data_IF_495909776001
#
_entry.id   IF_495909776001
#
_cell.length_a   1.000
_cell.length_b   1.000
_cell.length_c   1.000
_cell.angle_alpha   90.00
_cell.angle_beta   90.00
_cell.angle_gamma   90.00
#
_symmetry.space_group_name_H-M   'P 1'
#
loop_
_entity.id
_entity.type
_entity.pdbx_description
1 polymer ?
#
# COMPACT_ATOMS: atom_id res chain seq x y z
N UNK A 1 17.62 -7.08 25.95
CA UNK A 1 17.11 -6.87 24.43
C UNK A 1 15.84 -6.72 24.14
N UNK A 2 15.21 -5.97 23.92
CA UNK A 2 13.79 -5.81 23.87
C UNK A 2 13.49 -6.39 23.05
N UNK A 3 12.71 -7.60 22.79
CA UNK A 3 12.00 -8.22 21.78
C UNK A 3 10.28 -7.45 22.11
N UNK A 4 10.15 -6.62 20.63
CA UNK A 4 8.56 -6.16 20.95
C UNK A 4 7.79 -7.41 19.88
N UNK A 5 6.96 -8.42 20.90
CA UNK A 5 5.79 -8.77 19.82
C UNK A 5 4.80 -7.89 19.96
N UNK A 6 4.43 -7.01 19.75
CA UNK A 6 3.74 -5.98 19.31
C UNK A 6 2.50 -6.25 18.23
N UNK A 7 1.01 -6.40 18.42
CA UNK A 7 0.65 -6.19 17.26
C UNK A 7 0.16 -4.82 16.83
N UNK A 8 0.79 -4.79 15.68
CA UNK A 8 0.70 -3.34 15.53
C UNK A 8 -0.71 -3.04 14.23
N UNK A 9 -1.36 -1.74 14.96
CA UNK A 9 -2.24 -1.16 14.76
C UNK A 9 -2.44 0.12 13.44
N UNK A 10 -2.71 0.03 12.24
CA UNK A 10 -2.01 0.81 11.07
C UNK A 10 -3.43 1.22 10.02
N UNK A 11 -3.89 2.22 10.15
CA UNK A 11 -4.51 3.11 9.05
C UNK A 11 -3.17 3.85 7.70
N UNK A 12 -3.49 3.45 6.66
CA UNK A 12 -3.06 3.88 5.73
C UNK A 12 -3.58 4.59 4.47
N UNK A 13 -3.10 5.71 4.18
CA UNK A 13 -3.60 6.35 3.19
C UNK A 13 -2.93 6.59 2.07
N UNK A 14 -3.30 6.73 0.65
CA UNK A 14 -2.65 7.26 -0.64
C UNK A 14 -2.82 8.74 -0.71
N UNK A 15 -1.68 9.72 -0.75
CA UNK A 15 -1.96 10.68 -1.00
C UNK A 15 -1.41 10.97 -2.59
N UNK A 16 -1.93 12.31 -2.65
CA UNK A 16 -1.32 12.74 -4.37
C UNK A 16 -0.27 13.63 -3.63
N UNK A 17 0.99 13.48 -4.94
CA UNK A 17 2.36 14.08 -4.41
C UNK A 17 2.13 15.37 -4.20
N UNK A 18 1.00 16.32 -5.44
CA UNK A 18 0.94 17.38 -5.30
C UNK A 18 0.31 17.84 -4.10
N UNK A 19 -0.25 17.24 -3.25
CA UNK A 19 -0.82 17.95 -1.88
C UNK A 19 0.31 17.04 -0.46
N UNK A 20 1.36 17.01 -0.61
CA UNK A 20 1.94 16.25 0.46
C UNK A 20 2.32 18.10 1.10
N UNK A 21 2.78 18.79 0.08
CA UNK A 21 3.41 20.29 0.65
C UNK A 21 2.00 21.13 1.64
N UNK A 22 0.57 20.64 1.30
CA UNK A 22 -0.51 21.23 1.98
C UNK A 22 -0.60 20.70 3.30
N UNK A 23 -0.49 18.87 3.06
CA UNK A 23 -0.70 18.03 4.44
C UNK A 23 0.50 18.50 5.50
N UNK A 24 2.00 18.85 5.02
CA UNK A 24 2.90 19.67 6.15
C UNK A 24 2.49 21.15 6.46
N UNK A 25 1.57 21.60 5.95
CA UNK A 25 1.52 22.90 6.16
C UNK A 25 0.42 22.96 7.52
N UNK A 26 -0.39 21.74 7.55
CA UNK A 26 -1.21 21.71 8.09
C UNK A 26 -0.99 21.10 9.16
N UNK A 27 0.03 19.96 9.46
CA UNK A 27 0.86 19.81 10.47
C UNK A 27 1.36 20.52 11.13
N UNK A 28 2.02 21.08 10.78
CA UNK A 28 2.53 22.30 11.14
C UNK A 28 1.73 23.00 12.15
N UNK A 29 0.33 23.30 11.73
CA UNK A 29 -0.43 23.88 13.13
C UNK A 29 -0.37 23.51 14.08
N UNK A 30 -0.27 21.93 14.28
CA UNK A 30 -0.53 21.17 15.35
C UNK A 30 1.03 21.30 16.14
N UNK A 31 0.49 21.71 17.96
CA UNK A 31 1.82 22.08 18.54
C UNK A 31 2.36 20.03 19.24
N UNK A 32 3.02 20.13 17.93
CA UNK A 32 4.13 18.23 18.04
C UNK A 32 5.05 18.73 17.40
N UNK A 33 6.22 18.97 17.45
CA UNK A 33 7.59 18.96 16.50
C UNK A 33 7.44 17.59 15.72
N UNK A 34 7.48 17.65 14.52
CA UNK A 34 8.41 16.30 13.80
C UNK A 34 9.16 15.81 13.70
N UNK A 35 9.76 14.05 13.70
CA UNK A 35 10.88 13.96 13.27
C UNK A 35 10.75 13.47 11.60
N UNK A 36 12.21 13.84 11.67
CA UNK A 36 12.75 13.35 9.86
C UNK A 36 13.39 12.46 10.10
N UNK A 37 13.41 11.70 9.05
CA UNK A 37 13.78 10.64 9.00
C UNK A 37 14.35 10.19 7.40
N UNK A 38 15.70 10.42 7.05
CA UNK A 38 15.71 9.43 5.47
C UNK A 38 15.57 7.63 5.72
N UNK A 39 14.89 7.04 5.02
CA UNK A 39 14.83 5.74 5.19
C UNK A 39 15.32 4.48 3.79
N UNK A 40 16.30 3.79 4.08
CA UNK A 40 16.34 3.18 3.52
C UNK A 40 16.35 1.71 3.73
N UNK A 41 15.52 1.04 3.13
CA UNK A 41 15.01 -0.88 3.49
C UNK A 41 14.94 -1.28 2.53
N UNK A 42 16.17 -2.40 2.64
CA UNK A 42 15.99 -3.54 1.53
C UNK A 42 15.15 -4.77 1.80
N UNK A 43 14.40 -5.71 0.90
CA UNK A 43 14.24 -6.49 1.52
C UNK A 43 14.09 -7.73 0.36
N UNK A 44 14.59 -8.54 1.24
CA UNK A 44 14.74 -10.16 1.52
C UNK A 44 13.82 -11.58 1.12
N UNK A 45 14.28 -12.11 -0.20
CA UNK A 45 13.35 -12.80 -0.34
C UNK A 45 14.45 -13.89 -0.62
N UNK A 46 13.56 -15.03 -1.16
CA UNK A 46 13.99 -16.19 -1.89
C UNK A 46 13.73 -15.73 -3.57
N UNK A 47 14.78 -16.39 -4.70
CA UNK A 47 14.68 -15.60 -6.03
C UNK A 47 13.31 -15.82 -6.51
N UNK A 48 12.31 -16.78 -6.43
CA UNK A 48 10.87 -17.20 -6.72
C UNK A 48 9.54 -16.35 -5.90
N UNK A 49 10.34 -15.52 -4.72
CA UNK A 49 9.32 -15.36 -3.88
C UNK A 49 8.54 -16.06 -2.77
N UNK A 50 8.94 -17.00 -2.42
CA UNK A 50 8.43 -17.70 -1.23
C UNK A 50 8.12 -17.37 0.23
N UNK A 51 9.17 -16.23 0.42
CA UNK A 51 8.20 -15.75 1.65
C UNK A 51 7.69 -14.85 1.29
N UNK A 52 7.32 -13.78 0.72
CA UNK A 52 5.99 -13.45 0.45
C UNK A 52 4.84 -14.34 -0.10
N UNK A 53 4.66 -15.21 -0.70
CA UNK A 53 4.10 -16.11 -0.97
C UNK A 53 3.10 -17.07 0.27
N UNK A 54 4.11 -16.83 1.14
CA UNK A 54 3.66 -17.00 2.89
C UNK A 54 3.03 -16.01 3.36
N UNK A 55 3.04 -14.82 2.96
CA UNK A 55 2.36 -13.34 3.97
C UNK A 55 4.07 -13.16 4.38
N UNK A 56 5.03 -13.37 4.22
CA UNK A 56 5.93 -13.18 5.02
C UNK A 56 7.65 -12.28 4.54
N UNK A 57 6.98 -10.63 5.24
CA UNK A 57 8.10 -9.72 4.93
C UNK A 57 9.12 -9.82 5.65
N UNK A 58 10.44 -10.22 5.08
CA UNK A 58 11.63 -10.08 5.80
C UNK A 58 12.46 -8.72 5.13
N UNK A 59 12.85 -7.61 5.95
CA UNK A 59 13.19 -6.70 6.03
C UNK A 59 14.52 -6.34 6.62
N UNK A 60 15.54 -5.32 5.99
CA UNK A 60 16.51 -4.95 6.78
C UNK A 60 16.62 -2.88 6.45
N UNK A 61 16.18 -2.28 7.37
CA UNK A 61 16.06 -0.88 7.20
C UNK A 61 17.36 -0.07 7.77
N UNK A 62 17.98 0.68 7.27
CA UNK A 62 19.03 1.80 7.62
C UNK A 62 18.26 3.04 7.98
N UNK A 63 18.34 3.68 9.39
CA UNK A 63 17.71 5.07 9.66
C UNK A 63 18.96 5.74 10.24
N UNK A 64 19.34 6.79 9.76
CA UNK A 64 20.78 7.41 9.92
C UNK A 64 21.91 6.65 9.76
N UNK A 65 22.14 6.44 11.05
CA UNK A 65 23.36 5.18 11.09
C UNK A 65 22.79 4.23 11.73
N UNK A 66 21.77 3.68 12.15
CA UNK A 66 21.34 2.71 13.38
C UNK A 66 20.50 1.51 11.97
N UNK A 67 20.83 0.17 12.01
CA UNK A 67 20.34 -1.02 11.22
C UNK A 67 19.22 -1.48 12.11
N UNK A 68 17.96 -1.68 11.43
CA UNK A 68 16.43 -2.16 11.96
C UNK A 68 16.83 -3.39 11.42
N UNK A 69 16.72 -5.09 11.45
CA UNK A 69 16.02 -6.03 10.91
C UNK A 69 14.66 -5.81 11.48
N UNK A 70 13.45 -6.32 10.45
CA UNK A 70 11.93 -6.66 10.86
C UNK A 70 11.68 -8.02 10.22
N UNK A 71 10.79 -8.47 10.98
CA UNK A 71 9.82 -9.59 10.18
C UNK A 71 8.37 -9.24 10.35
N UNK A 72 7.89 -8.99 9.13
CA UNK A 72 6.31 -8.70 9.13
C UNK A 72 5.54 -10.41 8.64
N UNK A 73 4.68 -10.41 9.20
CA UNK A 73 3.24 -11.12 8.75
C UNK A 73 2.50 -10.71 8.18
N UNK A 74 1.93 -11.72 7.29
CA UNK A 74 0.42 -10.91 6.84
C UNK A 74 -0.61 -11.00 7.89
N UNK A 75 -1.52 -10.40 8.10
CA UNK A 75 -2.57 -10.40 9.48
C UNK A 75 -3.92 -9.55 9.00
N UNK A 76 -4.95 -9.51 9.40
CA UNK A 76 -5.84 -8.90 9.10
C UNK A 76 -5.61 -7.47 8.27
N UNK A 77 -6.44 -7.54 7.11
CA UNK A 77 -6.43 -5.83 6.67
C UNK A 77 -7.87 -6.02 5.80
N UNK A 78 -8.65 -4.44 6.53
CA UNK A 78 -9.78 -3.88 5.73
C UNK A 78 -9.37 -3.09 5.61
N UNK A 79 -10.24 -1.70 4.60
CA UNK A 79 -10.41 -0.51 4.96
C UNK A 79 -8.90 0.80 4.91
N UNK A 80 -7.95 0.37 4.64
CA UNK A 80 -6.24 0.95 4.80
C UNK A 80 -6.09 -0.22 6.48
N UNK A 81 -6.73 -0.15 7.69
CA UNK A 81 -6.67 -0.90 8.11
C UNK A 81 -5.57 -2.60 8.38
N UNK A 82 -4.67 -2.39 8.58
CA UNK A 82 -3.96 -3.35 8.97
C UNK A 82 -3.56 -4.29 10.33
N UNK A 83 -3.33 -4.93 10.92
CA UNK A 83 -3.29 -6.18 11.99
C UNK A 83 -2.41 -6.73 11.97
N UNK A 84 -0.80 -6.91 12.46
CA UNK A 84 -0.10 -7.94 12.33
C UNK A 84 0.61 -7.96 13.31
N UNK A 85 1.34 -9.34 13.37
CA UNK A 85 2.33 -9.43 13.85
C UNK A 85 3.72 -8.98 13.77
N UNK A 86 4.75 -8.18 14.13
CA UNK A 86 6.17 -7.27 13.97
C UNK A 86 6.87 -8.10 14.80
N UNK A 87 8.25 -8.52 14.54
CA UNK A 87 9.09 -8.52 15.46
C UNK A 87 10.30 -7.77 14.96
N UNK A 88 10.80 -6.83 15.64
CA UNK A 88 11.55 -5.42 14.98
C UNK A 88 13.09 -5.39 16.04
N UNK A 89 14.41 -5.51 15.51
CA UNK A 89 15.46 -5.82 16.47
C UNK A 89 16.73 -5.23 15.82
N UNK A 90 17.46 -4.21 16.75
CA UNK A 90 18.62 -3.74 16.12
C UNK A 90 19.38 -4.47 15.42
N UNK A 91 20.59 -4.55 14.86
CA UNK A 91 21.83 -5.27 13.88
C UNK A 91 22.24 -4.00 13.85
N UNK A 92 23.93 -4.69 13.72
CA UNK A 92 25.36 -3.91 13.19
C UNK A 92 25.24 -3.92 11.79
N UNK A 93 24.77 -4.56 11.02
CA UNK A 93 25.17 -5.16 9.39
C UNK A 93 23.78 -4.88 8.88
N UNK A 94 24.06 -4.40 6.98
CA UNK A 94 22.92 -4.46 5.90
C UNK A 94 22.08 -5.50 5.61
N UNK A 95 22.29 -6.87 6.53
CA UNK A 95 22.18 -7.92 6.24
C UNK A 95 21.62 -8.73 7.30
N UNK A 96 20.30 -9.76 7.04
CA UNK A 96 19.75 -10.26 8.65
C UNK A 96 20.34 -11.26 9.34
N UNK A 97 20.56 -10.87 10.22
CA UNK A 97 21.03 -11.01 11.93
C UNK A 97 19.82 -12.36 12.58
N UNK A 98 20.40 -13.81 11.78
CA UNK A 98 19.12 -14.49 12.34
C UNK A 98 19.55 -14.94 13.97
N UNK A 99 20.71 -14.52 14.79
CA UNK A 99 20.95 -14.81 16.30
C UNK A 99 20.39 -13.85 16.81
N UNK A 100 19.94 -12.99 16.57
CA UNK A 100 18.68 -11.78 16.94
C UNK A 100 17.35 -11.99 16.87
N UNK A 101 16.65 -12.97 16.12
CA UNK A 101 15.82 -13.34 15.85
C UNK A 101 15.29 -14.09 17.38
N UNK A 102 13.42 -14.38 17.72
CA UNK A 102 13.10 -14.90 18.71
C UNK A 102 12.91 -16.28 17.91
N UNK A 103 12.41 -17.46 18.60
CA UNK A 103 12.04 -18.23 18.39
C UNK A 103 10.84 -18.20 17.66
N UNK A 104 9.79 -17.70 17.62
CA UNK A 104 8.38 -17.40 17.00
C UNK A 104 9.35 -16.87 15.62
N UNK A 105 9.80 -15.82 15.57
CA UNK A 105 9.87 -15.31 14.17
C UNK A 105 11.10 -16.46 13.67
N UNK A 106 11.88 -16.80 13.81
CA UNK A 106 12.40 -18.02 13.87
C UNK A 106 12.04 -19.37 12.75
N UNK A 107 10.87 -19.40 13.13
CA UNK A 107 9.79 -20.28 12.56
C UNK A 107 9.16 -20.26 11.76
N UNK A 108 9.25 -18.75 11.25
CA UNK A 108 8.36 -18.47 10.15
C UNK A 108 9.60 -18.39 8.96
N UNK A 109 10.72 -18.63 8.88
CA UNK A 109 11.70 -18.73 7.79
C UNK A 109 12.06 -19.86 8.49
N UNK A 110 11.84 -20.84 7.83
CA UNK A 110 12.86 -22.13 8.30
C UNK A 110 14.81 -21.91 7.66
N UNK A 111 14.83 -22.99 8.07
CA UNK A 111 16.70 -22.67 8.08
C UNK A 111 16.96 -22.58 6.29
N UNK A 112 16.27 -23.99 5.96
CA UNK A 112 16.73 -24.58 4.10
C UNK A 112 16.04 -22.79 3.40
N UNK A 113 15.35 -22.02 3.73
CA UNK A 113 15.09 -20.95 2.98
C UNK A 113 16.11 -20.07 3.35
N UNK A 114 16.40 -19.77 4.51
CA UNK A 114 17.24 -19.03 4.88
C UNK A 114 18.46 -18.84 4.62
N UNK A 115 18.71 -19.71 3.13
CA UNK A 115 19.91 -19.61 2.63
C UNK A 115 20.10 -19.12 1.16
N UNK A 116 18.81 -19.01 0.62
CA UNK A 116 18.50 -19.10 -0.45
C UNK A 116 17.89 -17.51 -0.58
N UNK A 117 18.03 -16.72 0.53
CA UNK A 117 17.45 -15.20 0.69
C UNK A 117 18.51 -14.12 -0.11
N UNK A 118 18.16 -13.78 -0.94
CA UNK A 118 18.84 -12.96 -1.82
C UNK A 118 18.21 -10.85 -1.43
N UNK A 119 18.77 -9.92 -1.68
CA UNK A 119 17.92 -8.62 -2.03
C UNK A 119 17.06 -8.58 -3.36
N UNK A 120 15.64 -8.66 -2.78
CA UNK A 120 15.06 -8.44 -3.81
C UNK A 120 14.45 -7.47 -4.48
N UNK A 121 14.37 -6.10 -3.56
CA UNK A 121 13.80 -4.96 -4.30
C UNK A 121 14.26 -4.16 -2.85
N UNK A 122 13.81 -2.67 -2.88
CA UNK A 122 14.57 -1.56 -2.13
C UNK A 122 13.31 -0.29 -1.82
N UNK A 123 13.44 0.07 -0.55
CA UNK A 123 12.44 1.01 -0.66
C UNK A 123 13.10 2.17 0.12
N UNK A 124 13.09 3.38 -1.02
CA UNK A 124 13.65 4.79 -0.55
C UNK A 124 13.01 5.97 0.00
N UNK A 125 12.86 6.23 1.12
CA UNK A 125 11.85 7.44 1.06
C UNK A 125 12.39 8.35 2.39
N UNK A 126 11.79 9.60 2.54
CA UNK A 126 11.96 10.37 4.20
C UNK A 126 10.66 10.29 4.92
N UNK A 127 10.76 10.08 6.06
CA UNK A 127 9.87 9.95 6.81
C UNK A 127 9.67 11.27 7.36
N UNK A 128 8.56 11.95 7.90
CA UNK A 128 8.62 12.94 8.80
C UNK A 128 7.14 12.49 9.74
N UNK A 129 6.96 12.52 10.68
CA UNK A 129 6.30 11.89 11.71
C UNK A 129 6.14 12.75 12.82
N UNK A 130 5.06 12.84 13.51
CA UNK A 130 4.18 13.51 14.39
C UNK A 130 3.55 12.44 15.43
N UNK A 131 3.95 12.50 16.84
CA UNK A 131 3.37 11.93 17.88
C UNK A 131 1.69 13.03 18.43
N UNK A 132 0.68 12.59 18.08
CA UNK A 132 -0.51 13.17 18.22
C UNK A 132 -1.20 12.51 19.60
N UNK A 133 -1.63 13.56 20.25
CA UNK A 133 -3.04 13.44 21.14
C UNK A 133 -4.03 13.40 20.94
N UNK A 134 -5.06 12.33 21.18
CA UNK A 134 -6.35 12.02 20.40
C UNK A 134 -7.04 12.39 21.29
N UNK A 135 -8.16 12.58 21.42
CA UNK A 135 -9.55 12.93 22.52
C UNK A 135 -9.59 10.98 23.14
N UNK A 136 -9.94 10.61 24.56
CA UNK A 136 -10.64 9.46 25.05
C UNK A 136 -9.02 9.45 25.59
N UNK A 137 -7.56 9.62 25.12
CA UNK A 137 -6.23 9.07 25.44
C UNK A 137 -5.66 8.40 24.38
N UNK A 138 -6.35 8.74 22.97
CA UNK A 138 -5.61 8.14 22.12
C UNK A 138 -4.50 8.73 21.78
N UNK A 139 -3.08 7.95 21.31
CA UNK A 139 -1.89 8.55 20.90
C UNK A 139 -1.49 7.85 19.71
N UNK A 140 -1.45 8.80 18.93
CA UNK A 140 -1.48 8.22 17.13
C UNK A 140 -0.18 8.08 16.78
N UNK A 141 0.94 7.72 16.52
CA UNK A 141 1.84 8.02 15.00
C UNK A 141 1.30 8.42 14.03
N UNK A 142 1.69 9.65 13.53
CA UNK A 142 1.21 10.11 11.69
C UNK A 142 2.75 10.05 11.58
N UNK A 143 3.01 9.44 9.89
CA UNK A 143 3.71 9.28 9.35
C UNK A 143 3.05 10.07 7.97
N UNK A 144 4.05 10.90 7.12
CA UNK A 144 4.32 11.34 6.00
C UNK A 144 5.51 10.27 5.44
N UNK A 145 4.98 9.75 4.31
CA UNK A 145 6.42 8.92 3.61
C UNK A 145 5.97 9.76 1.97
N UNK A 146 7.52 10.10 1.86
CA UNK A 146 7.58 10.75 0.53
C UNK A 146 9.51 10.16 -0.35
N UNK A 147 9.22 9.30 -1.33
CA UNK A 147 10.13 8.64 -1.96
C UNK A 147 9.68 7.46 -3.01
N UNK A 148 10.40 6.53 -3.01
CA UNK A 148 10.01 5.10 -3.92
C UNK A 148 10.07 3.93 -3.41
N UNK A 149 9.84 3.10 -3.97
CA UNK A 149 10.04 1.49 -4.10
C UNK A 149 10.68 1.18 -5.65
N UNK A 150 11.98 0.35 -5.70
CA UNK A 150 12.32 0.56 -6.78
C UNK A 150 13.32 -1.41 -6.48
N UNK A 151 13.04 -2.18 -7.92
CA UNK A 151 13.72 -3.02 -8.05
C UNK A 151 14.36 -3.21 -9.92
N UNK A 152 15.77 -3.54 -9.23
CA UNK A 152 16.22 -3.24 -10.51
C UNK A 152 16.23 -1.99 -11.41
N UNK A 153 16.11 -1.82 -12.60
CA UNK A 153 15.84 -0.65 -13.32
C UNK A 153 14.62 0.03 -13.48
N UNK A 154 13.81 -0.66 -11.82
CA UNK A 154 12.10 -0.25 -12.30
C UNK A 154 11.73 0.78 -11.01
N UNK A 155 11.46 1.79 -11.29
CA UNK A 155 11.11 2.30 -9.63
C UNK A 155 9.45 2.46 -9.84
N UNK A 156 8.78 2.93 -8.38
CA UNK A 156 7.60 3.39 -8.58
C UNK A 156 7.28 4.39 -7.33
N UNK A 157 6.86 5.89 -7.20
CA UNK A 157 6.95 6.67 -6.04
C UNK A 157 6.06 5.89 -4.92
N UNK A 158 6.42 6.70 -3.85
CA UNK A 158 5.46 6.47 -2.32
C UNK A 158 5.28 7.98 -1.88
N UNK A 159 4.41 7.98 -2.10
CA UNK A 159 3.40 9.17 -1.34
C UNK A 159 2.29 8.57 -0.26
N UNK A 160 2.51 8.76 0.74
CA UNK A 160 1.45 7.74 1.58
C UNK A 160 0.99 8.40 3.03
N UNK A 161 0.29 8.54 3.64
CA UNK A 161 0.18 8.57 5.36
C UNK A 161 0.11 7.47 5.42
N UNK A 162 0.71 7.34 6.80
CA UNK A 162 0.45 6.22 7.89
C UNK A 162 0.26 6.69 9.36
N UNK A 163 -0.83 6.23 9.79
CA UNK A 163 -1.52 6.31 11.19
C UNK A 163 -1.23 5.22 11.75
N UNK A 164 -0.37 4.97 12.79
CA UNK A 164 -0.24 4.24 13.63
C UNK A 164 -0.90 4.38 15.00
N UNK A 165 -1.91 3.69 15.50
CA UNK A 165 -2.14 3.44 16.93
C UNK A 165 -1.47 3.32 17.98
N UNK A 166 -0.45 4.00 18.82
CA UNK A 166 0.18 3.72 20.00
C UNK A 166 -0.65 3.40 21.11
N UNK A 167 -1.56 4.06 21.17
CA UNK A 167 -2.47 3.74 22.43
C UNK A 167 -4.22 4.12 22.34
N UNK A 168 -5.01 4.19 22.65
CA UNK A 168 -6.75 4.16 22.45
C UNK A 168 -7.49 3.46 21.31
N UNK A 169 -8.09 3.58 20.68
CA UNK A 169 -9.26 2.59 20.19
C UNK A 169 -8.86 2.99 18.52
N UNK A 170 -9.05 2.12 18.00
CA UNK A 170 -8.48 2.10 16.45
C UNK A 170 -9.86 2.82 15.57
N UNK A 171 -10.67 3.36 16.07
CA UNK A 171 -12.00 4.25 15.38
C UNK A 171 -11.05 5.92 15.22
N UNK A 172 -10.30 6.23 16.50
CA UNK A 172 -9.73 7.37 16.23
C UNK A 172 -9.06 7.71 15.16
N UNK A 173 -8.24 6.57 14.32
CA UNK A 173 -7.46 6.84 13.02
C UNK A 173 -8.61 7.25 12.34
N UNK A 174 -9.38 6.31 12.21
CA UNK A 174 -10.83 6.78 11.16
C UNK A 174 -11.24 8.65 10.94
N UNK A 175 -11.84 8.55 12.27
CA UNK A 175 -11.49 9.87 12.65
C UNK A 175 -10.62 10.88 12.06
N UNK A 176 -9.62 10.73 12.51
CA UNK A 176 -8.88 11.61 11.97
C UNK A 176 -8.54 11.71 10.73
N UNK A 177 -8.70 10.55 10.09
CA UNK A 177 -8.83 10.76 8.24
C UNK A 177 -9.99 11.20 7.75
N UNK A 178 -11.15 10.83 8.42
CA UNK A 178 -12.21 11.38 7.83
C UNK A 178 -12.02 13.15 8.11
N UNK A 179 -11.45 13.87 9.21
CA UNK A 179 -10.95 15.22 8.53
C UNK A 179 -9.83 15.63 7.88
N UNK A 180 -9.05 14.60 7.23
CA UNK A 180 -8.39 14.96 6.18
C UNK A 180 -9.03 14.58 4.77
N UNK A 181 -10.08 14.11 4.12
CA UNK A 181 -10.58 13.21 3.53
C UNK A 181 -11.46 14.62 2.99
N UNK A 182 -11.69 15.83 4.03
CA UNK A 182 -12.38 17.04 3.35
C UNK A 182 -11.78 17.56 2.79
N UNK A 183 -10.20 17.58 2.53
CA UNK A 183 -9.60 18.96 2.05
C UNK A 183 -8.37 18.10 1.50
N UNK A 184 -8.05 16.92 1.43
CA UNK A 184 -7.24 16.18 0.74
C UNK A 184 -7.86 15.44 0.52
N UNK A 185 -7.38 14.73 -0.91
CA UNK A 185 -7.55 13.63 -1.98
C UNK A 185 -7.05 12.16 -1.37
N UNK A 186 -7.10 12.14 -0.07
CA UNK A 186 -6.40 11.18 0.40
C UNK A 186 -6.80 9.70 0.91
N UNK A 187 -6.86 8.74 0.22
CA UNK A 187 -8.07 7.40 -0.04
C UNK A 187 -7.35 6.42 1.22
N UNK A 188 -7.95 5.04 2.00
CA UNK A 188 -7.78 4.70 2.04
C UNK A 188 -6.63 3.36 0.92
N UNK A 189 -5.54 2.68 1.79
CA UNK A 189 -4.40 2.04 0.89
C UNK A 189 -4.18 1.10 1.41
N UNK A 190 -4.57 -0.19 1.21
CA UNK A 190 -4.37 -1.62 1.30
C UNK A 190 -2.91 -2.23 1.38
N UNK A 191 -2.38 -1.79 -0.10
CA UNK A 191 -1.84 -2.25 -1.01
C UNK A 191 0.16 -1.97 0.21
N UNK A 192 0.80 -2.50 0.58
CA UNK A 192 1.93 -2.10 1.30
C UNK A 192 3.00 -1.76 0.61
N UNK A 193 3.86 -1.44 1.51
CA UNK A 193 5.39 -0.84 0.48
C UNK A 193 5.92 -2.11 0.14
N UNK A 194 5.74 -3.72 0.60
CA UNK A 194 6.87 -5.04 0.55
C UNK A 194 5.26 -5.60 -0.90
N UNK A 195 4.46 -5.40 -1.09
CA UNK A 195 3.34 -6.12 -2.16
C UNK A 195 3.62 -5.03 -3.21
N UNK A 196 4.18 -3.95 -3.25
CA UNK A 196 4.53 -3.39 -3.87
C UNK A 196 5.84 -3.40 -4.99
N UNK A 197 6.51 -4.14 -3.81
CA UNK A 197 8.00 -4.15 -4.26
C UNK A 197 8.12 -5.44 -4.79
N UNK A 198 7.13 -6.49 -4.47
CA UNK A 198 7.23 -7.76 -5.00
C UNK A 198 6.65 -7.55 -6.10
N UNK A 199 5.83 -6.98 -6.30
CA UNK A 199 4.96 -6.59 -8.14
C UNK A 199 6.29 -6.01 -8.87
N UNK A 200 6.48 -5.00 -8.53
CA UNK A 200 7.49 -4.53 -9.32
C UNK A 200 9.12 -5.03 -9.19
N UNK A 201 9.17 -6.15 -8.55
CA UNK A 201 10.63 -6.84 -8.61
C UNK A 201 9.97 -7.82 -10.03
N UNK A 202 9.00 -8.41 -9.79
CA UNK A 202 8.42 -8.71 -10.78
C UNK A 202 7.92 -8.45 -12.06
N UNK A 203 8.14 -7.50 -12.34
CA UNK A 203 7.29 -6.55 -13.59
C UNK A 203 6.08 -7.04 -13.93
N UNK A 204 5.23 -7.04 -12.50
CA UNK A 204 3.66 -7.29 -12.84
C UNK A 204 3.07 -5.60 -12.29
N UNK A 205 2.21 -5.28 -13.26
CA UNK A 205 1.97 -4.26 -13.02
C UNK A 205 0.23 -4.72 -11.88
N UNK A 206 -0.41 -3.20 -11.81
CA UNK A 206 -1.69 -3.39 -11.25
C UNK A 206 -2.97 -3.78 -12.45
N UNK A 207 -3.34 -5.18 -11.94
CA UNK A 207 -4.19 -5.71 -12.74
C UNK A 207 -5.64 -5.85 -11.75
N UNK A 208 -6.56 -5.49 -13.01
CA UNK A 208 -7.88 -4.93 -12.25
C UNK A 208 -8.52 -6.58 -11.90
N UNK A 209 -8.89 -6.03 -10.81
CA UNK A 209 -9.71 -7.68 -9.76
C UNK A 209 -11.47 -7.21 -9.91
N UNK A 210 -11.91 -8.58 -9.84
CA UNK A 210 -12.92 -8.68 -10.14
C UNK A 210 -13.80 -8.95 -8.59
N UNK A 211 -15.15 -8.50 -8.90
CA UNK A 211 -16.00 -9.29 -7.54
C UNK A 211 -15.72 -10.82 -7.30
N UNK A 212 -15.20 -10.99 -5.86
CA UNK A 212 -15.38 -12.34 -4.91
C UNK A 212 -17.22 -12.71 -5.11
N UNK A 213 -17.21 -14.17 -5.54
CA UNK A 213 -18.45 -14.47 -4.68
C UNK A 213 -18.54 -14.26 -3.48
N UNK A 214 -19.71 -13.71 -2.91
CA UNK A 214 -20.19 -13.93 -1.72
C UNK A 214 -21.01 -14.71 -1.37
N UNK A 215 -20.44 -15.66 -0.16
CA UNK A 215 -21.11 -16.82 0.42
C UNK A 215 -22.23 -16.08 1.61
N UNK A 216 -23.67 -16.13 1.79
CA UNK A 216 -24.35 -15.32 2.62
C UNK A 216 -24.80 -16.73 2.95
N UNK A 217 -25.08 -16.90 4.01
CA UNK A 217 -25.99 -18.16 5.12
C UNK A 217 -27.00 -17.70 5.40
N UNK A 218 -28.01 -18.66 5.37
CA UNK A 218 -29.46 -18.38 5.58
C UNK A 218 -29.58 -18.56 7.47
N UNK A 219 -28.89 -18.47 8.08
CA UNK A 219 -28.29 -17.94 9.33
C UNK A 219 -27.75 -16.69 9.72
N UNK A 220 -27.23 -15.95 9.01
CA UNK A 220 -26.79 -14.63 8.84
C UNK A 220 -27.60 -13.77 9.56
N UNK A 221 -27.85 -13.07 10.61
CA UNK A 221 -28.49 -11.68 10.75
C UNK A 221 -28.66 -10.90 9.41
N UNK A 222 -28.88 -10.00 9.26
CA UNK A 222 -29.30 -9.02 7.88
C UNK A 222 -27.96 -7.92 8.17
N UNK A 223 -27.69 -7.73 9.41
CA UNK A 223 -26.50 -6.79 9.64
C UNK A 223 -25.41 -7.79 9.40
N UNK A 224 -25.00 -8.54 9.76
CA UNK A 224 -24.30 -9.71 9.63
C UNK A 224 -23.61 -9.66 7.47
N UNK A 225 -24.94 -9.78 7.27
CA UNK A 225 -25.27 -10.03 5.63
C UNK A 225 -24.99 -9.06 5.23
N UNK A 226 -24.99 -7.58 5.53
CA UNK A 226 -24.72 -6.68 5.07
C UNK A 226 -23.50 -5.88 5.08
N UNK A 227 -22.89 -6.25 6.15
CA UNK A 227 -21.32 -6.09 6.43
C UNK A 227 -20.52 -6.84 5.88
N UNK A 228 -20.91 -8.22 5.70
CA UNK A 228 -20.46 -9.23 4.67
C UNK A 228 -20.26 -8.85 2.78
N UNK A 229 -21.01 -8.09 2.81
CA UNK A 229 -21.53 -7.64 1.29
C UNK A 229 -20.69 -6.02 1.13
N UNK A 230 -20.35 -5.40 1.88
CA UNK A 230 -19.89 -3.96 2.12
C UNK A 230 -18.48 -4.00 2.40
N UNK A 231 -18.38 -4.94 2.80
CA UNK A 231 -17.12 -5.75 3.24
C UNK A 231 -16.11 -6.58 1.66
N UNK A 232 -16.75 -6.76 0.91
CA UNK A 232 -16.23 -7.48 -0.28
C UNK A 232 -16.45 -6.90 -1.29
N UNK A 233 -17.38 -5.84 -1.49
CA UNK A 233 -17.37 -4.47 -1.88
C UNK A 233 -16.00 -3.47 -2.10
N UNK A 234 -16.08 -3.43 -0.33
CA UNK A 234 -14.53 -2.32 -0.07
C UNK A 234 -13.51 -3.07 -0.23
N UNK A 235 -13.56 -4.34 -0.09
CA UNK A 235 -12.08 -4.93 -0.49
C UNK A 235 -11.65 -5.18 -2.19
N UNK A 236 -12.92 -5.20 -2.90
CA UNK A 236 -12.25 -4.97 -4.67
C UNK A 236 -12.02 -3.64 -5.13
N UNK A 237 -12.80 -2.11 -4.34
CA UNK A 237 -12.83 -1.42 -4.75
C UNK A 237 -11.17 -1.20 -4.08
N UNK A 238 -10.99 -1.29 -3.04
CA UNK A 238 -9.04 -1.35 -2.53
C UNK A 238 -8.29 -2.24 -3.31
N UNK A 239 -8.53 -3.18 -3.77
CA UNK A 239 -7.86 -4.14 -4.99
C UNK A 239 -7.30 -3.93 -6.24
N UNK A 240 -8.57 -2.71 -6.81
CA UNK A 240 -8.29 -1.53 -8.27
C UNK A 240 -7.56 -0.68 -7.76
N UNK A 241 -7.98 0.26 -6.31
CA UNK A 241 -7.15 1.11 -6.01
C UNK A 241 -6.00 1.72 -7.02
N UNK A 242 -5.06 0.72 -6.70
CA UNK A 242 -3.64 1.21 -7.23
C UNK A 242 -3.11 1.17 -8.84
N UNK A 243 -4.22 0.69 -9.40
CA UNK A 243 -4.26 0.47 -10.90
C UNK A 243 -5.58 2.21 -11.21
N UNK A 244 -6.25 2.86 -10.61
CA UNK A 244 -7.10 3.66 -10.85
C UNK A 244 -5.87 5.13 -10.40
N UNK A 245 -5.29 4.86 -9.38
CA UNK A 245 -3.91 5.93 -8.94
C UNK A 245 -2.69 6.05 -9.80
N UNK A 246 -2.32 4.71 -10.50
CA UNK A 246 -1.30 4.88 -11.45
C UNK A 246 -1.31 5.89 -12.69
N UNK A 247 -2.76 5.73 -13.30
CA UNK A 247 -2.60 7.04 -14.59
C UNK A 247 -2.35 8.18 -14.04
N UNK A 248 -2.82 8.96 -12.58
CA UNK A 248 -2.40 10.29 -12.23
C UNK A 248 -0.84 10.65 -11.92
N UNK A 249 -0.11 8.80 -11.21
CA UNK A 249 1.13 8.94 -11.45
C UNK A 249 2.60 9.13 -12.11
N UNK A 250 1.66 8.67 -13.71
CA UNK A 250 3.02 8.40 -15.09
C UNK A 250 3.44 8.81 -15.59
N UNK A 251 3.32 10.69 -15.11
CA UNK A 251 4.31 11.55 -15.28
C UNK A 251 5.52 11.94 -15.12
N UNK A 252 5.96 10.71 -13.94
CA UNK A 252 7.11 10.95 -13.35
C UNK A 252 8.15 9.63 -13.62
N UNK A 253 8.07 8.56 -13.96
CA UNK A 253 9.04 7.91 -14.49
C UNK A 253 9.65 7.04 -15.77
N UNK A 254 10.53 7.79 -16.47
CA UNK A 254 11.25 6.62 -16.94
C UNK A 254 12.88 7.96 -16.30
N UNK A 255 13.41 7.54 -15.52
CA UNK A 255 14.64 8.41 -15.55
C UNK A 255 15.78 6.97 -15.92
N UNK A 256 16.29 7.08 -17.46
CA UNK A 256 17.61 6.27 -17.54
C UNK A 256 18.72 7.13 -17.11
N UNK A 257 19.41 6.90 -16.40
CA UNK A 257 20.97 7.61 -15.87
C UNK A 257 21.93 7.05 -17.56
N UNK A 258 22.01 8.31 -18.06
CA UNK A 258 23.12 7.82 -18.96
C UNK A 258 24.54 7.34 -18.24
N UNK A 259 25.22 6.36 -18.43
CA UNK A 259 26.77 6.07 -17.58
C UNK A 259 27.40 6.17 -19.16
N UNK A 260 28.40 7.22 -18.85
CA UNK A 260 29.55 7.78 -19.90
C UNK A 260 30.49 6.00 -20.43
N UNK A 261 30.33 6.59 -21.77
CA UNK A 261 31.38 5.20 -22.25
C UNK A 261 31.43 6.14 -23.35
N UNK A 262 32.43 6.84 -24.24
CA UNK A 262 33.17 7.33 -24.92
C UNK A 262 33.43 5.86 -25.76
N UNK A 263 33.56 5.59 -26.85
CA UNK A 263 33.85 5.45 -28.75
C UNK A 263 33.09 5.08 -29.48
N UNK A 264 33.58 5.35 -30.82
CA UNK A 264 32.11 5.76 -31.82
C UNK A 264 32.59 4.73 -32.78
N UNK A 265 31.72 5.01 -34.04
CA UNK A 265 30.98 4.24 -35.26
C UNK A 265 30.43 3.24 -35.75
N UNK A 266 29.63 3.23 -36.29
CA UNK A 266 28.56 2.12 -37.42
C UNK A 266 27.57 2.29 -37.21
N UNK A 267 27.20 2.89 -38.26
CA UNK A 267 25.92 3.48 -39.45
C UNK A 267 24.76 2.17 -39.54
N UNK A 268 23.99 2.27 -39.65
CA UNK A 268 22.55 2.01 -40.52
C UNK A 268 22.05 0.61 -39.87
N UNK A 269 20.50 0.37 -39.39
CA UNK A 269 19.62 -0.56 -40.11
C UNK A 269 18.61 -0.30 -39.64
N UNK A 270 17.53 -0.88 -40.03
CA UNK A 270 16.33 -0.14 -40.44
C UNK A 270 15.25 -0.23 -39.45
N UNK A 271 14.38 1.16 -39.56
CA UNK A 271 12.87 0.61 -38.84
C UNK A 271 12.22 -0.77 -38.65
N UNK A 272 11.65 -1.14 -37.60
CA UNK A 272 10.16 -1.40 -38.05
C UNK A 272 9.75 -1.56 -35.91
N UNK A 273 8.73 -0.61 -35.55
CA UNK A 273 7.87 -0.30 -34.55
C UNK A 273 6.57 -0.97 -34.74
N UNK A 274 5.59 -1.74 -33.79
CA UNK A 274 4.30 -1.92 -34.06
C UNK A 274 3.61 -0.62 -32.88
N UNK A 275 3.54 -0.08 -33.63
CA UNK A 275 2.31 1.17 -33.67
C UNK A 275 1.26 0.63 -33.09
N UNK A 276 0.86 0.29 -31.52
CA UNK A 276 -0.28 0.40 -31.04
C UNK A 276 -0.78 0.72 -29.64
N UNK A 277 -0.98 1.57 -29.22
CA UNK A 277 -1.20 2.37 -28.08
C UNK A 277 -1.60 3.81 -28.25
N UNK A 278 -3.22 4.09 -29.12
CA UNK A 278 -3.79 5.02 -28.81
C UNK A 278 -5.23 5.04 -29.05
N UNK A 279 -6.05 4.75 -28.13
CA UNK A 279 -6.93 5.04 -28.25
C UNK A 279 -7.74 4.71 -27.01
N UNK A 280 -8.05 5.87 -25.69
CA UNK A 280 -8.73 5.14 -24.42
C UNK A 280 -8.93 6.59 -23.62
N UNK A 281 -8.44 7.70 -24.37
CA UNK A 281 -8.66 9.25 -23.45
C UNK A 281 -9.82 9.94 -23.74
N UNK A 282 -10.38 9.82 -24.30
CA UNK A 282 -12.12 10.57 -24.16
C UNK A 282 -13.15 10.54 -23.31
N UNK A 283 -13.28 9.28 -22.51
CA UNK A 283 -14.35 9.49 -21.85
C UNK A 283 -14.44 10.49 -20.38
N UNK A 284 -13.72 10.56 -19.79
CA UNK A 284 -13.73 11.15 -18.47
C UNK A 284 -13.63 12.76 -18.28
N UNK A 285 -14.34 13.34 -19.65
CA UNK A 285 -14.67 14.70 -19.48
C UNK A 285 -16.41 14.88 -19.99
N UNK A 286 -17.43 14.19 -19.04
CA UNK A 286 -18.80 14.97 -19.81
C UNK A 286 -19.29 14.48 -17.95
N UNK A 287 -19.69 15.30 -17.31
CA UNK A 287 -20.58 15.12 -15.64
C UNK A 287 -21.85 14.41 -16.38
N UNK A 288 -22.38 13.48 -15.30
CA UNK A 288 -23.37 12.95 -15.33
C UNK A 288 -24.56 13.53 -15.12
N UNK A 289 -24.94 13.68 -16.59
CA UNK A 289 -26.84 14.30 -16.59
C UNK A 289 -27.28 13.20 -17.18
N UNK A 290 -27.82 12.52 -16.46
CA UNK A 290 -29.45 11.32 -16.68
C UNK A 290 -30.30 12.56 -17.60
N UNK A 291 -29.85 12.01 -18.74
CA UNK A 291 -30.99 12.63 -19.68
C UNK A 291 -31.49 11.34 -20.65
N UNK A 292 -32.92 10.79 -20.51
CA UNK A 292 -33.36 9.44 -21.09
C UNK A 292 -33.18 9.11 -22.38
N UNK A 293 -33.39 7.81 -22.76
CA UNK A 293 -33.76 7.58 -24.21
C UNK A 293 -34.36 6.33 -23.92
N UNK A 294 -36.03 6.29 -23.35
CA UNK A 294 -37.04 5.35 -23.52
C UNK A 294 -36.91 4.67 -25.11
N UNK A 295 -36.82 2.91 -25.67
CA UNK A 295 -38.13 2.75 -26.10
C UNK A 295 -37.50 1.13 -26.38
N UNK A 296 -37.77 0.17 -26.12
CA UNK A 296 -38.02 -0.66 -26.64
C UNK A 296 -37.27 -2.07 -26.66
N UNK A 297 -37.49 -3.14 -25.50
CA UNK A 297 -37.91 -4.75 -26.24
C UNK A 297 -37.61 -5.27 -24.90
N UNK A 298 -38.30 -6.02 -24.06
CA UNK A 298 -39.73 -6.29 -23.70
C UNK A 298 -39.83 -7.56 -22.66
N UNK A 299 -40.57 -7.39 -21.36
CA UNK A 299 -41.08 -8.96 -20.97
C UNK A 299 -40.63 -9.58 -20.04
N UNK A 300 -40.54 -9.88 -18.85
CA UNK A 300 -41.26 -10.27 -18.33
C UNK A 300 -41.01 -9.62 -16.29
N UNK A 301 -41.97 -8.99 -15.46
CA UNK A 301 -43.41 -9.30 -15.14
C UNK A 301 -43.23 -10.66 -13.51
N UNK A 302 -43.39 -10.17 -12.77
CA UNK A 302 -44.02 -11.12 -11.63
C UNK A 302 -43.50 -10.44 -10.08
N UNK A 303 -44.59 -8.97 -9.43
CA UNK A 303 -45.11 -9.55 -8.54
C UNK A 303 -44.72 -10.01 -7.33
N UNK A 304 -44.92 -9.42 -6.11
CA UNK A 304 -45.70 -8.49 -5.40
C UNK A 304 -45.41 -7.83 -3.89
N UNK A 305 -45.81 -6.64 -3.91
CA UNK A 305 -45.54 -5.40 -3.02
C UNK A 305 -47.40 -6.24 -1.48
N UNK A 306 -46.96 -6.36 -0.84
CA UNK A 306 -47.82 -6.27 0.24
C UNK A 306 -47.31 -5.45 1.58
N UNK A 307 -48.04 -4.70 2.01
CA UNK A 307 -48.13 -3.78 3.18
C UNK A 307 -49.36 -4.03 3.89
N UNK A 308 -49.65 -4.20 4.90
CA UNK A 308 -50.80 -3.95 5.72
C UNK A 308 -51.34 -3.15 6.22
N UNK A 309 -52.69 -3.24 5.96
CA UNK A 309 -53.95 -2.76 7.05
C UNK A 309 -54.14 -4.54 7.25
#
# INVERSE_FOLDING_TARGET
MTVSNSVEIELKLALPPQQAEAFLKRMARRRSSPVQQDLITRYFDTPDFALSAQGVALRVRRAGRRWLQMLKTEGERRGGLSQRAEYEMAITRGTPDWKRFPAEALALVPDALRVHLVPVFETRFRRTAWLLKGRGGAQIEVALDVGEVRAGKWSQPICEIELELKAGQPDALFALAQGWAQQLDCVPLDVSKAERGVRLARGEGAAPVKSAPLTLDSAMSVEDGFAAIYQACLAQFQANLPGVLCPLMERLSIRLSPQAGEHPEGHKGANVMPNRLTTSSTCIRRGWRCGGYVRRCGCIAGYACCRTN
#
